data_IF_277641365100
#
_entry.id   IF_277641365100
#
_cell.length_a   1.000
_cell.length_b   1.000
_cell.length_c   1.000
_cell.angle_alpha   90.00
_cell.angle_beta   90.00
_cell.angle_gamma   90.00
#
_symmetry.space_group_name_H-M   'P 1'
#
loop_
_entity.id
_entity.type
_entity.pdbx_description
1 polymer ?
#
# COMPACT_ATOMS: atom_id res chain seq x y z
N UNK A 1 5.23 -18.97 12.20
CA UNK A 1 4.42 -18.51 13.77
C UNK A 1 3.08 -18.28 12.78
N UNK A 2 1.90 -18.82 13.46
CA UNK A 2 0.31 -18.38 13.31
C UNK A 2 -0.10 -17.20 13.79
N UNK A 3 -1.05 -16.79 13.21
CA UNK A 3 -1.94 -15.36 13.30
C UNK A 3 -3.12 -16.23 14.45
N UNK A 4 -3.29 -15.70 16.15
CA UNK A 4 -3.74 -16.08 16.91
C UNK A 4 -5.19 -16.59 16.71
N UNK A 5 -6.29 -15.58 15.47
CA UNK A 5 -7.50 -15.71 15.53
C UNK A 5 -8.07 -14.64 13.79
N UNK A 6 -8.87 -15.03 13.38
CA UNK A 6 -9.37 -13.99 12.80
C UNK A 6 -9.46 -12.26 12.65
N UNK A 7 -9.85 -12.22 13.93
CA UNK A 7 -9.94 -10.82 14.28
C UNK A 7 -8.62 -9.51 13.93
N UNK A 8 -9.06 -8.52 13.51
CA UNK A 8 -8.53 -7.69 12.75
C UNK A 8 -7.54 -6.93 14.18
N UNK A 9 -7.69 -6.98 15.31
CA UNK A 9 -6.83 -6.95 16.19
C UNK A 9 -5.82 -7.87 16.39
N UNK A 10 -5.63 -9.37 16.38
CA UNK A 10 -4.78 -10.19 16.35
C UNK A 10 -4.12 -10.30 15.01
N UNK A 11 -4.68 -9.71 14.28
CA UNK A 11 -3.64 -9.65 12.89
C UNK A 11 -2.56 -8.44 12.97
N UNK A 12 -3.49 -7.43 13.19
CA UNK A 12 -2.56 -6.30 13.78
C UNK A 12 -1.21 -6.61 14.91
N UNK A 13 -1.68 -7.29 16.15
CA UNK A 13 -0.56 -7.22 16.91
C UNK A 13 0.61 -8.47 16.10
N UNK A 14 -0.03 -9.51 15.59
CA UNK A 14 0.86 -10.18 14.81
C UNK A 14 1.72 -9.63 13.97
N UNK A 15 1.12 -8.65 12.91
CA UNK A 15 2.43 -7.73 12.31
C UNK A 15 3.26 -7.24 12.93
N UNK A 16 2.93 -5.94 13.57
CA UNK A 16 4.62 -5.64 14.93
C UNK A 16 5.22 -6.39 15.42
N UNK A 17 4.72 -7.65 15.93
CA UNK A 17 5.44 -8.94 16.14
C UNK A 17 6.40 -9.57 15.40
N UNK A 18 5.76 -9.91 14.13
CA UNK A 18 6.60 -10.15 12.94
C UNK A 18 7.88 -9.04 12.37
N UNK A 19 7.61 -7.87 12.36
CA UNK A 19 7.99 -6.72 11.72
C UNK A 19 8.60 -5.86 12.51
N UNK A 20 8.55 -5.88 13.51
CA UNK A 20 9.31 -4.66 14.50
C UNK A 20 10.87 -4.39 14.68
N UNK A 21 11.64 -5.45 14.14
CA UNK A 21 12.68 -5.56 14.20
C UNK A 21 13.48 -5.08 12.72
N UNK A 22 12.59 -5.03 11.65
CA UNK A 22 13.06 -4.45 10.63
C UNK A 22 12.08 -3.09 9.93
N UNK A 23 10.78 -2.33 10.98
CA UNK A 23 10.23 -1.39 10.33
C UNK A 23 10.15 -0.68 11.59
N UNK A 24 9.87 0.84 11.87
CA UNK A 24 9.39 1.21 12.64
C UNK A 24 8.00 1.29 12.77
N UNK A 25 7.37 1.86 14.40
CA UNK A 25 5.88 1.43 14.18
C UNK A 25 5.28 1.79 13.61
N UNK A 26 5.38 3.36 13.54
CA UNK A 26 4.35 4.32 12.61
C UNK A 26 4.38 3.08 11.15
N UNK A 27 5.38 2.63 10.36
CA UNK A 27 5.37 2.23 8.98
C UNK A 27 4.48 0.55 9.73
N UNK A 28 5.17 0.07 10.27
CA UNK A 28 4.46 -1.05 10.38
C UNK A 28 2.26 -0.84 10.65
N UNK A 29 2.32 0.39 10.82
CA UNK A 29 0.99 0.60 11.36
C UNK A 29 -0.14 0.70 10.18
N UNK A 30 1.22 1.26 9.29
CA UNK A 30 0.55 2.31 7.74
C UNK A 30 0.19 1.10 6.68
N UNK A 31 1.51 -0.11 6.94
CA UNK A 31 1.51 -1.13 5.85
C UNK A 31 0.06 -2.22 6.32
N UNK A 32 0.01 -2.45 7.23
CA UNK A 32 -0.98 -3.28 7.71
C UNK A 32 -2.38 -2.88 7.83
N UNK A 33 -2.64 -1.62 7.96
CA UNK A 33 -3.45 -0.81 7.98
C UNK A 33 -4.27 -1.00 6.40
N UNK A 34 -3.25 -0.75 5.26
CA UNK A 34 -3.50 -0.73 3.76
C UNK A 34 -3.47 -2.05 3.33
N UNK A 35 -2.56 -3.03 3.86
CA UNK A 35 -2.52 -4.35 3.99
C UNK A 35 -4.70 -4.94 4.55
N UNK A 36 -5.13 -4.61 5.39
CA UNK A 36 -6.49 -4.88 5.55
C UNK A 36 -7.27 -4.02 4.74
N UNK A 37 -7.34 -3.20 3.91
CA UNK A 37 -8.12 -2.39 3.62
C UNK A 37 -8.22 -2.76 1.99
N UNK A 38 -6.71 -3.12 1.28
CA UNK A 38 -6.71 -4.27 0.45
C UNK A 38 -7.45 -5.28 0.50
N UNK A 39 -7.31 -6.09 1.30
CA UNK A 39 -7.80 -7.39 1.25
C UNK A 39 -9.22 -7.51 1.60
N UNK A 40 -9.57 -6.85 2.19
CA UNK A 40 -11.01 -6.86 2.98
C UNK A 40 -12.41 -5.80 2.29
N UNK A 41 -11.39 -4.67 1.66
CA UNK A 41 -12.27 -3.50 1.50
C UNK A 41 -12.81 -2.75 3.21
N UNK A 42 -12.42 -3.14 3.86
CA UNK A 42 -12.49 -2.28 4.77
C UNK A 42 -12.15 -1.05 5.25
N UNK A 43 -12.80 -0.10 5.55
CA UNK A 43 -12.37 1.74 5.29
C UNK A 43 -11.32 1.30 6.81
N UNK A 44 -10.48 2.77 6.44
CA UNK A 44 -9.24 3.13 7.89
C UNK A 44 -10.18 3.51 8.94
N UNK A 45 -11.40 4.17 9.12
CA UNK A 45 -12.06 4.40 9.99
C UNK A 45 -13.02 3.55 10.72
N UNK A 46 -13.12 2.33 9.76
CA UNK A 46 -13.73 1.05 10.56
C UNK A 46 -12.79 0.35 11.38
N UNK A 47 -11.63 -0.23 10.50
CA UNK A 47 -10.91 -0.58 11.09
C UNK A 47 -10.13 0.08 12.63
N UNK A 48 -10.53 0.96 12.79
CA UNK A 48 -9.50 1.61 14.16
C UNK A 48 -10.85 1.65 15.27
N UNK A 49 -12.13 1.80 14.82
CA UNK A 49 -13.33 2.02 15.74
C UNK A 49 -13.87 0.65 16.20
N UNK A 50 -13.72 -0.33 15.52
CA UNK A 50 -13.96 -1.54 15.62
C UNK A 50 -12.77 -3.12 15.54
N UNK A 51 -11.75 -3.05 15.56
CA UNK A 51 -10.20 -3.72 15.63
C UNK A 51 -10.90 -5.02 16.33
N UNK A 52 -11.26 -4.91 17.31
CA UNK A 52 -11.87 -5.71 18.48
C UNK A 52 -12.87 -6.73 18.11
N UNK A 53 -13.75 -6.56 17.70
CA UNK A 53 -15.07 -7.11 17.03
C UNK A 53 -14.76 -7.11 15.56
N UNK A 54 -14.34 -6.87 14.62
CA UNK A 54 -14.29 -7.18 13.22
C UNK A 54 -13.55 -8.41 12.76
N UNK A 55 -14.16 -9.37 12.05
CA UNK A 55 -13.45 -10.27 11.78
C UNK A 55 -13.34 -10.15 10.20
N UNK A 56 -12.18 -11.30 9.93
CA UNK A 56 -11.46 -11.14 8.29
C UNK A 56 -12.17 -12.71 8.03
N UNK A 57 -12.24 -13.00 6.45
CA UNK A 57 -12.73 -14.53 6.51
C UNK A 57 -11.41 -15.28 6.44
N UNK A 58 -11.08 -16.61 6.35
CA UNK A 58 -10.11 -17.40 6.07
C UNK A 58 -9.23 -17.30 4.90
N UNK A 59 -9.97 -16.80 3.92
CA UNK A 59 -9.19 -16.52 2.50
C UNK A 59 -8.21 -14.98 2.70
N UNK A 60 -9.08 -14.12 3.26
CA UNK A 60 -8.64 -12.80 3.39
C UNK A 60 -7.67 -12.77 4.74
N UNK A 61 -7.65 -13.62 5.92
CA UNK A 61 -6.29 -14.09 6.55
C UNK A 61 -5.22 -14.58 6.01
N UNK A 62 -5.43 -15.45 5.31
CA UNK A 62 -4.46 -16.30 4.50
C UNK A 62 -3.51 -15.62 2.97
N UNK A 63 -4.18 -14.82 2.54
CA UNK A 63 -3.44 -13.66 2.06
C UNK A 63 -2.94 -12.59 2.85
N UNK A 64 -3.34 -11.80 4.04
CA UNK A 64 -2.37 -11.21 4.69
C UNK A 64 -1.37 -11.61 5.24
N UNK A 65 -1.80 -12.66 5.96
CA UNK A 65 -0.35 -13.15 6.56
C UNK A 65 0.71 -13.88 5.03
N UNK A 66 0.35 -14.02 4.27
CA UNK A 66 1.57 -14.39 2.52
C UNK A 66 2.28 -12.68 2.92
N UNK A 67 0.90 -12.00 2.56
CA UNK A 67 1.69 -10.41 2.79
C UNK A 67 2.44 -9.46 3.77
N UNK A 68 2.35 -9.97 4.75
CA UNK A 68 3.08 -9.89 6.08
C UNK A 68 4.38 -10.67 6.10
N UNK A 69 4.19 -12.48 5.63
CA UNK A 69 5.66 -12.72 5.21
C UNK A 69 6.74 -12.06 4.22
N UNK A 70 6.06 -11.56 3.14
CA UNK A 70 6.55 -10.65 1.90
C UNK A 70 7.21 -9.59 2.69
N UNK A 71 6.82 -8.46 3.46
CA UNK A 71 7.32 -7.54 4.02
C UNK A 71 8.24 -8.15 5.24
N UNK A 72 7.87 -9.15 5.59
CA UNK A 72 8.87 -9.82 6.64
C UNK A 72 10.46 -9.60 5.55
N UNK A 73 9.81 -9.91 4.35
CA UNK A 73 11.28 -9.98 3.62
C UNK A 73 11.95 -8.80 2.62
N UNK A 74 11.44 -7.87 3.22
CA UNK A 74 11.76 -6.32 2.60
C UNK A 74 10.85 -6.21 1.73
N UNK A 75 10.26 -6.88 0.79
CA UNK A 75 9.41 -6.58 -0.06
C UNK A 75 8.26 -5.42 -0.34
N UNK A 76 8.42 -4.60 -1.16
CA UNK A 76 7.76 -3.38 -0.85
C UNK A 76 6.22 -3.33 -1.14
N UNK A 77 5.68 -2.56 -0.19
CA UNK A 77 4.03 -2.62 0.05
C UNK A 77 3.19 -2.59 -1.50
N UNK A 78 3.87 -1.90 -2.25
CA UNK A 78 3.26 -1.33 -3.59
C UNK A 78 3.86 -2.69 -4.12
N UNK A 79 4.55 -3.61 -4.42
CA UNK A 79 4.68 -4.59 -5.03
C UNK A 79 3.85 -5.59 -4.73
N UNK A 80 3.69 -6.13 -3.10
CA UNK A 80 2.70 -6.66 -2.28
C UNK A 80 1.20 -6.40 -2.97
N UNK A 81 0.79 -5.16 -2.84
CA UNK A 81 -0.50 -5.14 -3.38
C UNK A 81 -0.92 -4.66 -4.82
N UNK A 82 0.34 -4.80 -5.77
CA UNK A 82 0.50 -4.84 -7.22
C UNK A 82 0.06 -2.95 -7.41
N UNK A 83 -0.09 -2.16 -6.94
CA UNK A 83 -0.66 -0.63 -7.36
C UNK A 83 0.36 0.11 -6.35
N UNK A 84 -0.13 1.34 -7.09
CA UNK A 84 0.43 3.07 -6.54
C UNK A 84 -0.19 3.70 -7.33
N UNK A 85 -1.28 4.59 -6.09
CA UNK A 85 -2.23 6.05 -6.82
C UNK A 85 -0.73 6.75 -6.70
N UNK A 86 -0.94 7.51 -7.87
CA UNK A 86 -0.19 8.95 -8.04
C UNK A 86 -1.41 9.91 -8.72
N UNK A 87 -1.36 11.07 -8.67
CA UNK A 87 -2.17 12.06 -8.34
C UNK A 87 -3.21 11.49 -8.26
N UNK A 88 -4.73 11.30 -9.30
CA UNK A 88 -5.51 10.84 -9.54
C UNK A 88 -5.78 9.40 -10.56
N UNK A 89 -4.63 8.90 -10.96
CA UNK A 89 -4.24 7.87 -11.66
C UNK A 89 -3.82 6.45 -10.74
N UNK A 90 -4.28 5.27 -10.62
CA UNK A 90 -3.86 3.93 -9.79
C UNK A 90 -3.01 3.79 -11.31
N UNK A 91 -1.58 3.60 -10.87
CA UNK A 91 -0.28 2.87 -11.61
C UNK A 91 -0.19 1.48 -11.24
N UNK A 92 -0.07 0.48 -12.40
CA UNK A 92 0.64 -0.56 -11.97
C UNK A 92 1.55 -1.25 -11.74
N UNK A 93 1.98 -1.59 -10.60
CA UNK A 93 3.28 -2.10 -9.88
C UNK A 93 3.68 -3.60 -10.24
N UNK A 94 4.92 -3.97 -11.09
CA UNK A 94 5.47 -4.82 -10.87
C UNK A 94 6.47 -5.13 -10.44
N UNK A 95 7.34 -6.34 -9.90
CA UNK A 95 8.16 -6.36 -9.64
C UNK A 95 9.71 -5.87 -10.56
N UNK A 96 9.45 -5.69 -11.76
CA UNK A 96 10.73 -4.92 -12.98
C UNK A 96 9.97 -3.46 -13.54
N UNK A 97 10.08 -2.75 -12.54
CA UNK A 97 8.95 -1.68 -12.72
C UNK A 97 9.81 -0.45 -11.01
N UNK A 98 10.50 0.76 -11.25
CA UNK A 98 10.84 1.70 -10.27
C UNK A 98 8.90 2.07 -9.78
N UNK A 99 9.21 2.20 -8.62
CA UNK A 99 7.70 2.17 -7.86
C UNK A 99 8.45 4.29 -7.71
N UNK A 100 7.12 4.40 -8.49
CA UNK A 100 6.82 6.14 -8.74
C UNK A 100 6.86 6.91 -6.93
N UNK A 101 8.19 8.13 -7.29
CA UNK A 101 8.09 8.46 -5.51
C UNK A 101 7.65 10.34 -5.38
N UNK A 102 7.28 10.08 -4.09
CA UNK A 102 6.38 11.48 -3.90
C UNK A 102 6.70 12.66 -4.81
N UNK A 103 7.97 13.16 -4.52
CA UNK A 103 9.03 14.31 -5.57
C UNK A 103 8.52 14.10 -6.84
N UNK A 104 8.47 13.01 -7.38
CA UNK A 104 8.18 13.02 -8.77
C UNK A 104 6.46 13.02 -8.96
N UNK A 105 5.67 12.93 -7.94
CA UNK A 105 4.01 13.16 -8.00
C UNK A 105 4.10 15.04 -7.54
N UNK A 106 5.05 15.31 -6.89
CA UNK A 106 5.01 16.85 -6.91
C UNK A 106 5.26 17.73 -8.37
N UNK A 107 5.95 17.21 -8.73
CA UNK A 107 6.86 18.02 -9.79
C UNK A 107 5.41 17.42 -11.31
N UNK A 108 5.11 16.16 -11.22
CA UNK A 108 4.05 16.31 -12.29
C UNK A 108 2.92 17.19 -12.13
N UNK A 109 2.22 17.28 -10.87
CA UNK A 109 1.11 17.97 -10.64
C UNK A 109 1.68 19.36 -10.70
N UNK A 110 3.08 19.84 -10.63
CA UNK A 110 3.46 21.51 -10.62
C UNK A 110 3.18 21.70 -12.38
N UNK A 111 3.55 20.46 -13.10
CA UNK A 111 3.70 20.60 -13.96
C UNK A 111 2.94 21.04 -14.89
N UNK A 112 1.73 20.12 -14.59
CA UNK A 112 -0.10 20.55 -15.04
C UNK A 112 -0.37 21.77 -14.96
N UNK A 113 0.10 22.07 -13.18
CA UNK A 113 -0.82 23.51 -12.82
C UNK A 113 -0.37 24.62 -13.76
N UNK A 114 0.98 24.61 -14.03
CA UNK A 114 2.00 25.97 -14.66
C UNK A 114 1.44 25.73 -16.37
N UNK A 115 0.72 24.37 -16.90
CA UNK A 115 0.62 24.35 -18.24
C UNK A 115 -0.67 24.16 -18.73
N UNK A 116 -2.00 24.13 -17.65
CA UNK A 116 -3.15 23.66 -17.88
C UNK A 116 -4.49 24.60 -18.16
N UNK A 117 -3.69 25.57 -19.15
CA UNK A 117 -4.17 26.63 -19.91
C UNK A 117 -3.45 26.81 -21.35
N UNK A 118 -2.90 26.10 -21.32
CA UNK A 118 -2.12 25.95 -22.79
C UNK A 118 -2.65 25.20 -24.06
N UNK A 119 -3.67 25.73 -24.71
CA UNK A 119 -3.54 24.65 -25.95
C UNK A 119 -2.64 24.04 -26.83
N UNK A 120 -2.75 22.68 -26.91
CA UNK A 120 -1.54 21.71 -28.21
C UNK A 120 -0.66 21.90 -27.42
N UNK A 121 -0.16 21.50 -26.35
CA UNK A 121 0.82 21.12 -25.45
C UNK A 121 1.33 19.59 -26.62
N UNK A 122 2.47 19.10 -26.83
CA UNK A 122 3.57 18.11 -27.50
C UNK A 122 4.27 17.73 -25.85
N UNK A 123 4.07 16.67 -25.03
CA UNK A 123 4.87 16.59 -24.23
C UNK A 123 5.70 14.82 -24.51
N UNK A 124 6.92 14.78 -24.15
CA UNK A 124 7.48 13.48 -24.14
C UNK A 124 8.24 13.19 -22.90
N UNK A 125 8.05 11.90 -22.46
CA UNK A 125 8.15 11.15 -21.09
C UNK A 125 9.23 10.33 -21.39
N UNK A 126 10.40 10.63 -21.42
CA UNK A 126 11.51 9.73 -21.68
C UNK A 126 11.60 8.76 -20.17
N UNK A 127 12.23 7.97 -20.61
CA UNK A 127 12.46 6.88 -19.04
C UNK A 127 11.43 6.53 -18.17
N UNK A 128 10.29 6.71 -19.24
CA UNK A 128 8.35 6.65 -18.05
C UNK A 128 8.38 5.76 -16.78
N UNK A 129 9.01 4.15 -17.38
CA UNK A 129 9.10 3.57 -16.13
C UNK A 129 7.70 2.60 -16.21
N UNK A 130 6.96 2.88 -15.71
CA UNK A 130 5.55 2.38 -14.97
C UNK A 130 5.04 2.93 -16.03
N UNK A 131 4.86 4.06 -17.07
CA UNK A 131 4.09 4.89 -17.54
C UNK A 131 3.32 6.07 -16.89
#
# INVERSE_FOLDING_TARGET
>A
MRIASNKVKDIIDFAYKELDTIYENNEIRTMIHTLIEHFTGFSLTKILSEKNSLRVSESELLKINFAIKDLKKEKPLQQIIGYQDFLDVRIKITPHVLIPRVETEEITQRIIEENKHKPKLKIADLCSGSG
#
